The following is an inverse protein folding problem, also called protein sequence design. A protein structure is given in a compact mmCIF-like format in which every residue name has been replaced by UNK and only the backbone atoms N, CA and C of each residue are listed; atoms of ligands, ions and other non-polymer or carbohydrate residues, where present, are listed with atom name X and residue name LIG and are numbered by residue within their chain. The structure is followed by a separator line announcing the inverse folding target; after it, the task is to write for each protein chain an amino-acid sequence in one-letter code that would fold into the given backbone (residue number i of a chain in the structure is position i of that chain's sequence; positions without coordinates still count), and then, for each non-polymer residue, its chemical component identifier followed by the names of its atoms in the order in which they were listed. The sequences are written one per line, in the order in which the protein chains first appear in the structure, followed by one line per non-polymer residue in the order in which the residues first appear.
data_IF_390649277033
#
_entry.id   IF_390649277033
#
_cell.length_a   1.000
_cell.length_b   1.000
_cell.length_c   1.000
_cell.angle_alpha   90.00
_cell.angle_beta   90.00
_cell.angle_gamma   90.00
#
_symmetry.space_group_name_H-M   'P 1'
#
loop_
_entity.id
_entity.type
_entity.pdbx_description
1 polymer ?
#
# COMPACT_ATOMS: atom_id res chain seq x y z
N UNK A 1 13.95 10.95 1.74
CA UNK A 1 13.51 9.82 0.78
C UNK A 1 12.10 10.33 1.09
N UNK A 2 10.80 10.16 0.24
CA UNK A 2 10.26 9.93 0.58
C UNK A 2 9.19 9.27 0.37
N UNK A 3 8.01 8.56 1.10
CA UNK A 3 7.69 7.04 0.72
C UNK A 3 5.99 7.17 1.70
N UNK A 4 5.10 6.54 1.33
CA UNK A 4 4.23 5.73 1.82
C UNK A 4 3.88 4.62 2.45
N UNK A 5 3.75 4.24 3.44
CA UNK A 5 3.20 2.61 4.00
C UNK A 5 2.58 2.34 3.94
N UNK A 6 2.04 0.84 3.80
CA UNK A 6 0.55 0.50 3.74
C UNK A 6 0.60 -0.48 4.72
N UNK A 7 -0.24 -0.91 5.82
CA UNK A 7 -0.51 -1.86 6.64
C UNK A 7 -1.58 -1.78 7.40
N UNK A 8 -1.46 -3.05 7.89
CA UNK A 8 -2.91 -3.35 8.91
C UNK A 8 -2.80 -3.15 9.79
N UNK A 9 -3.94 -2.82 10.50
CA UNK A 9 -3.79 -2.61 11.82
C UNK A 9 -3.76 -3.90 13.06
N UNK A 10 -4.43 -4.97 12.44
CA UNK A 10 -4.40 -6.19 13.22
C UNK A 10 -4.69 -7.18 11.83
N UNK A 11 -4.51 -8.54 11.97
CA UNK A 11 -4.81 -9.39 10.68
C UNK A 11 -5.97 -10.35 11.09
N UNK A 12 -6.84 -9.34 12.08
CA UNK A 12 -8.31 -9.92 11.67
C UNK A 12 -9.13 -9.33 10.55
N UNK A 13 -9.59 -10.23 9.66
CA UNK A 13 -10.47 -10.18 8.62
C UNK A 13 -11.41 -9.26 8.95
N UNK A 14 -12.05 -8.30 8.10
CA UNK A 14 -13.24 -7.57 8.45
C UNK A 14 -14.41 -8.20 7.55
N UNK A 15 -15.76 -8.03 7.88
CA UNK A 15 -16.71 -9.04 6.73
C UNK A 15 -16.35 -10.07 6.35
N UNK A 16 -15.57 -10.99 7.22
CA UNK A 16 -14.67 -12.09 6.27
C UNK A 16 -14.27 -11.87 4.86
N UNK A 17 -13.66 -10.52 4.78
CA UNK A 17 -12.77 -10.30 3.19
C UNK A 17 -11.38 -9.67 4.59
N UNK A 18 -10.19 -10.46 3.65
CA UNK A 18 -8.90 -9.86 3.96
C UNK A 18 -8.51 -8.81 3.86
N UNK A 19 -8.44 -7.96 4.85
CA UNK A 19 -7.34 -6.71 5.20
C UNK A 19 -6.00 -6.57 4.07
N UNK A 20 -5.63 -7.88 3.64
CA UNK A 20 -4.46 -7.55 2.47
C UNK A 20 -5.63 -7.56 1.41
N UNK A 21 -6.53 -7.72 0.91
CA UNK A 21 -7.51 -7.49 -0.32
C UNK A 21 -7.44 -5.29 -0.55
N UNK A 22 -8.23 -4.86 1.02
CA UNK A 22 -8.06 -3.97 0.68
C UNK A 22 -7.09 -3.16 0.71
N UNK A 23 -5.83 -3.82 0.74
CA UNK A 23 -4.39 -2.92 1.19
C UNK A 23 -3.86 -2.87 -0.09
N UNK A 24 -4.53 -4.00 -1.12
CA UNK A 24 -4.03 -4.05 -2.48
C UNK A 24 -5.19 -2.93 -3.16
N UNK A 25 -5.98 -2.80 -3.00
CA UNK A 25 -7.06 -1.76 -3.68
C UNK A 25 -6.11 -0.38 -3.25
N UNK A 26 -5.63 0.29 -2.22
CA UNK A 26 -5.10 1.29 -1.50
C UNK A 26 -3.73 1.28 -2.27
N UNK A 27 -3.07 0.19 -2.34
CA UNK A 27 -1.82 0.15 -3.35
C UNK A 27 -2.43 0.96 -4.32
N UNK A 28 -3.31 0.00 -5.08
CA UNK A 28 -3.55 0.90 -7.03
C UNK A 28 -3.66 2.36 -6.83
N UNK A 29 -4.87 2.67 -5.72
CA UNK A 29 -4.96 4.27 -5.59
C UNK A 29 -3.88 5.35 -5.56
N UNK A 30 -3.18 4.67 -4.66
CA UNK A 30 -1.67 5.28 -4.33
C UNK A 30 -1.14 5.79 -5.73
N UNK A 31 -0.43 4.52 -6.12
CA UNK A 31 0.22 4.81 -7.39
C UNK A 31 -0.82 4.83 -8.63
N UNK A 32 -1.39 4.92 -8.83
CA UNK A 32 -2.41 5.75 -9.96
C UNK A 32 -2.17 7.56 -9.36
N UNK A 33 -2.39 7.81 -8.41
CA UNK A 33 -2.25 9.46 -7.63
C UNK A 33 -0.89 9.82 -7.69
N UNK A 34 -0.05 8.98 -7.49
CA UNK A 34 1.58 9.71 -7.92
C UNK A 34 1.32 9.47 -9.51
N UNK A 35 1.45 8.78 -10.45
CA UNK A 35 1.44 8.43 -11.77
C UNK A 35 0.61 10.03 -12.47
N UNK A 36 -0.95 10.17 -11.72
CA UNK A 36 -1.51 11.30 -12.21
C UNK A 36 -0.70 12.64 -11.88
N UNK A 37 0.41 12.76 -10.73
CA UNK A 37 0.89 14.12 -10.12
C UNK A 37 2.11 14.02 -10.84
N UNK A 38 2.66 13.38 -11.90
CA UNK A 38 3.70 13.19 -12.35
C UNK A 38 4.86 12.28 -11.47
N UNK A 39 4.61 11.70 -10.46
CA UNK A 39 5.49 11.05 -9.40
C UNK A 39 6.19 9.70 -10.04
N UNK A 40 6.80 9.19 -9.96
CA UNK A 40 7.27 7.78 -10.19
C UNK A 40 7.92 7.19 -8.96
N UNK A 41 7.78 5.90 -8.95
CA UNK A 41 8.00 5.28 -7.73
C UNK A 41 7.85 3.58 -7.43
N UNK A 42 8.19 2.78 -6.82
CA UNK A 42 8.51 1.89 -6.75
C UNK A 42 7.93 0.89 -5.27
N UNK A 43 7.27 -0.58 -5.27
CA UNK A 43 6.77 -0.78 -4.21
C UNK A 43 7.45 -1.49 -3.65
N UNK A 44 8.11 -1.34 -2.15
CA UNK A 44 8.76 -2.81 -1.59
C UNK A 44 7.53 -3.55 -1.03
N UNK A 45 7.69 -5.03 -0.87
CA UNK A 45 6.92 -5.76 -0.04
C UNK A 45 7.81 -5.73 1.34
N UNK A 46 6.42 -5.47 2.67
CA UNK A 46 6.68 -5.95 3.90
C UNK A 46 6.34 -7.00 4.41
N UNK A 47 6.72 -7.53 5.70
CA UNK A 47 6.83 -8.32 6.25
C UNK A 47 5.25 -7.84 7.36
N UNK A 48 4.23 -8.92 7.58
CA UNK A 48 3.29 -8.37 8.60
C UNK A 48 3.99 -7.59 9.98
N UNK A 49 3.06 -6.25 10.44
CA UNK A 49 2.06 -6.02 10.13
C UNK A 49 1.62 -4.86 8.64
N UNK A 50 3.38 -4.80 8.40
CA UNK A 50 3.31 -4.22 6.98
C UNK A 50 3.28 -4.92 5.79
N UNK A 51 2.21 -4.17 4.66
CA UNK A 51 1.83 -5.07 3.49
C UNK A 51 2.80 -4.44 2.32
N UNK A 52 3.06 -2.91 2.62
CA UNK A 52 4.09 -2.44 1.31
C UNK A 52 4.42 -0.86 1.69
N UNK A 53 5.57 -0.28 0.82
CA UNK A 53 6.10 0.68 0.92
C UNK A 53 6.19 1.57 -0.65
N UNK A 54 5.55 2.53 -0.40
CA UNK A 54 6.24 2.90 -2.03
C UNK A 54 7.11 3.93 -1.76
N UNK A 55 7.84 3.33 -2.56
CA UNK A 55 9.06 4.51 -3.10
C UNK A 55 9.04 5.45 -3.94
N UNK A 56 9.32 7.01 -3.62
CA UNK A 56 9.08 8.15 -4.51
C UNK A 56 10.93 8.01 -5.49
N UNK A 57 11.00 7.51 -6.75
CA UNK A 57 12.54 7.69 -7.57
C UNK A 57 12.45 9.18 -8.60
#
# INVERSE_FOLDING_TARGET
MRSVTVAVDNEKDSYHISKRLDCGIAMLHIELGARFAGVRGRWEHLSSPGVARFCVT
#
